data_IF_108392134418
#
_entry.id   IF_108392134418
#
_cell.length_a   1.000
_cell.length_b   1.000
_cell.length_c   1.000
_cell.angle_alpha   90.00
_cell.angle_beta   90.00
_cell.angle_gamma   90.00
#
_symmetry.space_group_name_H-M   'P 1'
#
loop_
_entity.id
_entity.type
_entity.pdbx_description
1 polymer ?
#
# COMPACT_ATOMS: atom_id res chain seq x y z
N UNK A 1 -2.60 -19.10 -16.79
CA UNK A 1 -1.39 -20.00 -16.03
C UNK A 1 -1.28 -19.52 -14.66
N UNK A 2 -2.26 -20.66 -13.27
CA UNK A 2 -1.59 -20.38 -12.31
C UNK A 2 0.04 -20.07 -11.99
N UNK A 3 -0.18 -19.43 -11.22
CA UNK A 3 1.11 -19.98 -10.25
C UNK A 3 1.51 -20.92 -9.61
N UNK A 4 2.76 -21.40 -10.32
CA UNK A 4 3.11 -22.54 -8.91
C UNK A 4 4.39 -22.37 -8.33
N UNK A 5 3.89 -22.46 -7.06
CA UNK A 5 5.03 -21.87 -6.13
C UNK A 5 6.28 -22.79 -5.91
N UNK A 6 7.25 -22.47 -5.25
CA UNK A 6 8.63 -23.16 -5.09
C UNK A 6 8.55 -23.78 -3.39
N UNK A 7 10.17 -24.30 -3.67
CA UNK A 7 9.64 -25.02 -2.19
C UNK A 7 9.66 -24.04 -0.70
N UNK A 8 9.71 -22.65 -0.95
CA UNK A 8 9.62 -21.55 0.40
C UNK A 8 8.20 -20.87 -0.38
N UNK A 9 7.54 -21.28 -0.63
CA UNK A 9 5.73 -20.36 -1.22
C UNK A 9 5.27 -21.06 -0.33
N UNK A 10 4.38 -20.50 0.24
CA UNK A 10 3.38 -20.63 1.00
C UNK A 10 1.88 -19.59 0.21
N UNK A 11 0.91 -20.12 -0.45
CA UNK A 11 0.08 -19.53 -1.56
C UNK A 11 -1.69 -19.55 -0.27
N UNK A 12 -1.79 -18.18 -0.04
CA UNK A 12 -2.51 -18.07 0.71
C UNK A 12 -4.69 -17.95 -0.27
N UNK A 13 -5.44 -18.30 0.07
CA UNK A 13 -6.14 -18.12 -1.19
C UNK A 13 -7.40 -17.18 -0.49
N UNK A 14 -8.07 -16.89 -1.55
CA UNK A 14 -9.22 -15.41 -0.46
C UNK A 14 -9.75 -16.10 0.48
N UNK A 15 -9.57 -14.76 1.47
CA UNK A 15 -10.04 -15.36 2.85
C UNK A 15 -11.45 -14.12 3.30
N UNK A 16 -11.86 -14.98 4.10
CA UNK A 16 -12.85 -13.85 4.52
C UNK A 16 -12.67 -12.53 5.39
N UNK A 17 -13.21 -11.80 5.05
CA UNK A 17 -12.85 -9.78 5.16
C UNK A 17 -12.45 -10.27 6.75
N UNK A 18 -13.21 -11.10 7.58
CA UNK A 18 -12.38 -11.26 9.28
C UNK A 18 -11.06 -11.86 9.41
N UNK A 19 -10.83 -12.41 8.71
CA UNK A 19 -9.67 -13.11 8.20
C UNK A 19 -8.40 -13.01 7.53
N UNK A 20 -8.60 -11.83 6.83
CA UNK A 20 -7.86 -11.13 5.69
C UNK A 20 -6.66 -10.35 6.49
N UNK A 21 -7.40 -9.66 7.17
CA UNK A 21 -6.12 -8.58 8.05
C UNK A 21 -5.05 -9.89 9.07
N UNK A 22 -5.45 -10.62 9.14
CA UNK A 22 -4.36 -11.62 9.87
C UNK A 22 -3.10 -12.25 8.85
N UNK A 23 -3.39 -12.30 7.67
CA UNK A 23 -2.60 -12.73 6.65
C UNK A 23 -1.25 -11.52 7.13
N UNK A 24 -1.30 -10.17 7.08
CA UNK A 24 -0.57 -9.14 7.23
C UNK A 24 0.54 -9.21 8.96
N UNK A 25 -0.44 -10.14 9.68
CA UNK A 25 0.49 -10.33 10.65
C UNK A 25 1.94 -11.10 10.81
N UNK A 26 1.92 -11.86 9.76
CA UNK A 26 2.85 -12.87 9.39
C UNK A 26 4.07 -12.22 8.14
N UNK A 27 3.73 -10.91 8.01
CA UNK A 27 4.53 -10.01 7.10
C UNK A 27 5.50 -9.24 7.58
N UNK A 28 6.75 -9.19 7.27
CA UNK A 28 7.81 -7.91 7.07
C UNK A 28 7.63 -7.14 5.89
N UNK A 29 7.28 -7.34 5.03
CA UNK A 29 7.17 -6.37 3.85
C UNK A 29 6.20 -6.90 2.56
N UNK A 30 5.27 -5.97 1.75
CA UNK A 30 4.33 -6.28 1.48
C UNK A 30 5.12 -6.12 0.18
N UNK A 31 4.37 -6.30 -1.12
CA UNK A 31 4.82 -6.02 -2.70
C UNK A 31 3.65 -6.19 -3.41
N UNK A 32 3.49 -5.31 -4.39
CA UNK A 32 3.17 -4.66 -5.05
C UNK A 32 3.36 -4.49 -6.59
N UNK A 33 3.70 -5.55 -7.27
CA UNK A 33 4.26 -5.18 -8.44
C UNK A 33 2.78 -5.30 -9.26
N UNK A 34 3.45 -4.10 -10.23
CA UNK A 34 1.93 -3.91 -11.15
C UNK A 34 2.58 -3.25 -12.58
N UNK A 35 1.84 -4.08 -13.54
CA UNK A 35 2.17 -3.75 -14.81
C UNK A 35 1.38 -2.30 -15.13
N UNK A 36 2.66 -1.90 -16.29
CA UNK A 36 2.00 -0.15 -16.36
C UNK A 36 0.53 0.13 -18.10
N UNK A 37 -0.24 0.06 -17.44
CA UNK A 37 -1.46 0.39 -17.79
C UNK A 37 -3.02 0.69 -17.05
N UNK A 38 -3.30 1.48 -18.14
CA UNK A 38 -4.41 2.64 -17.85
C UNK A 38 -5.37 1.94 -16.22
N UNK A 39 -5.66 0.64 -16.95
CA UNK A 39 -6.16 -0.07 -15.33
C UNK A 39 -5.73 -0.27 -13.91
N UNK A 40 -4.39 -0.15 -14.18
CA UNK A 40 -3.13 -0.43 -12.97
C UNK A 40 -3.36 1.17 -11.99
N UNK A 41 -3.41 2.10 -12.99
CA UNK A 41 -3.13 3.30 -13.24
C UNK A 41 -4.17 4.15 -12.63
N UNK A 42 -5.23 3.81 -12.84
CA UNK A 42 -6.72 3.98 -12.25
C UNK A 42 -6.94 3.50 -10.41
N UNK A 43 -6.18 2.36 -10.19
CA UNK A 43 -6.35 1.65 -8.64
C UNK A 43 -6.44 2.63 -7.61
N UNK A 44 -7.27 2.48 -6.62
CA UNK A 44 -7.00 3.00 -5.58
C UNK A 44 -5.81 2.73 -4.55
N UNK A 45 -5.37 3.37 -3.77
CA UNK A 45 -4.12 3.56 -2.42
C UNK A 45 -4.74 1.97 -1.48
N UNK A 46 -5.36 1.69 -1.39
CA UNK A 46 -6.30 0.83 -0.54
C UNK A 46 -4.98 -0.24 0.13
N UNK A 47 -4.31 -0.31 -0.95
CA UNK A 47 -2.94 -1.33 -0.55
C UNK A 47 -2.09 -0.84 0.38
N UNK A 48 -1.77 0.29 0.33
CA UNK A 48 -0.65 1.27 1.38
C UNK A 48 -1.48 1.40 2.49
N UNK A 49 -2.73 1.66 2.30
CA UNK A 49 -3.60 1.74 4.35
C UNK A 49 -4.11 0.93 4.42
N UNK A 50 -3.87 -0.61 3.46
CA UNK A 50 -3.73 -2.20 4.91
C UNK A 50 -2.43 -2.32 4.88
N UNK A 51 -1.53 -1.82 4.28
CA UNK A 51 -0.10 -2.06 4.67
C UNK A 51 0.30 -1.01 5.98
N UNK A 52 -0.09 0.31 6.10
CA UNK A 52 0.63 1.03 6.67
C UNK A 52 -0.50 0.81 8.32
N UNK A 53 -1.65 0.57 8.38
CA UNK A 53 -2.46 -0.59 9.22
C UNK A 53 -1.65 -1.39 9.89
N UNK A 54 -0.86 -2.02 9.19
CA UNK A 54 -0.32 -3.56 10.18
C UNK A 54 1.36 -2.98 10.29
N UNK A 55 1.51 -1.87 10.08
CA UNK A 55 3.19 -1.61 9.98
C UNK A 55 3.87 -1.84 9.20
N UNK A 56 3.65 -2.45 7.94
CA UNK A 56 4.22 -3.36 7.05
C UNK A 56 4.72 -1.95 6.27
N UNK A 57 6.33 -2.18 5.42
CA UNK A 57 6.42 -1.42 4.43
C UNK A 57 5.85 -2.06 3.35
N UNK A 58 5.22 -1.22 1.64
CA UNK A 58 5.00 -1.43 1.11
C UNK A 58 6.29 -1.23 -0.43
N UNK A 59 6.34 -2.39 -0.94
CA UNK A 59 7.60 -2.44 -1.89
C UNK A 59 6.74 -2.51 -3.52
N UNK A 60 6.39 -1.52 -4.20
CA UNK A 60 5.48 -1.24 -5.25
C UNK A 60 6.12 -0.81 -6.57
N UNK A 61 5.30 -0.78 -7.52
CA UNK A 61 5.84 -0.81 -8.90
C UNK A 61 5.27 1.55 -8.47
N UNK A 62 6.27 2.02 -9.47
CA UNK A 62 6.16 3.63 -9.17
C UNK A 62 5.21 4.05 -10.30
N UNK A 63 3.88 3.62 -9.81
CA UNK A 63 2.38 4.14 -10.38
C UNK A 63 1.27 4.84 -9.42
N UNK A 64 0.44 5.79 -9.91
CA UNK A 64 -0.83 6.02 -9.88
C UNK A 64 -1.23 6.27 -8.63
N UNK A 65 -1.51 5.32 -7.80
CA UNK A 65 -2.11 4.88 -6.44
C UNK A 65 -0.53 4.71 -5.44
N UNK A 66 0.25 4.62 -5.74
CA UNK A 66 1.53 4.56 -4.99
C UNK A 66 2.06 5.66 -4.85
N UNK A 67 2.59 6.49 -5.48
CA UNK A 67 3.51 7.61 -5.83
C UNK A 67 3.24 9.07 -5.28
N UNK A 68 2.09 9.05 -4.91
CA UNK A 68 1.64 9.73 -3.97
C UNK A 68 1.59 9.75 -2.10
N UNK A 69 1.73 8.31 -2.03
CA UNK A 69 1.22 7.96 -0.95
C UNK A 69 2.76 7.24 -0.05
N UNK A 70 4.01 6.42 -1.25
CA UNK A 70 5.35 5.91 -0.67
C UNK A 70 6.00 6.97 -0.91
N UNK A 71 6.72 7.29 0.20
CA UNK A 71 7.99 8.12 0.43
C UNK A 71 8.96 7.17 0.15
N UNK A 72 9.79 6.99 -1.21
CA UNK A 72 11.00 6.29 -1.27
C UNK A 72 11.82 6.03 0.08
N UNK A 73 12.10 4.79 0.13
CA UNK A 73 13.39 4.98 1.19
C UNK A 73 12.90 5.45 2.84
N UNK A 74 11.78 5.75 3.04
CA UNK A 74 11.22 6.40 4.15
C UNK A 74 9.96 5.40 4.56
N UNK A 75 9.17 4.90 3.76
CA UNK A 75 7.58 4.88 4.00
C UNK A 75 7.48 3.20 3.01
N UNK A 76 8.45 2.98 2.29
CA UNK A 76 8.13 1.78 1.65
C UNK A 76 9.40 2.14 0.57
N UNK A 77 9.81 1.41 -1.00
CA UNK A 77 10.09 1.65 -1.80
C UNK A 77 9.09 1.56 -3.49
N UNK A 78 9.54 2.75 -4.14
CA UNK A 78 8.78 2.92 -5.66
C UNK A 78 10.31 2.63 -6.55
N UNK A 79 9.62 1.39 -7.22
CA UNK A 79 10.76 0.80 -7.86
C UNK A 79 9.89 1.57 -9.40
N UNK A 80 10.84 1.61 -10.29
CA UNK A 80 9.92 2.80 -11.50
C UNK A 80 10.11 0.68 -12.72
N UNK A 81 9.17 0.97 -13.59
CA UNK A 81 8.69 0.22 -14.18
C UNK A 81 9.13 -0.27 -14.63
N UNK A 82 10.15 0.58 -15.54
CA UNK A 82 11.08 0.47 -16.75
C UNK A 82 12.45 -0.17 -16.55
N UNK A 83 12.77 -0.88 -14.59
CA UNK A 83 13.73 -1.20 -14.24
C UNK A 83 13.63 -2.48 -14.30
N UNK A 84 14.44 -3.16 -14.67
CA UNK A 84 14.75 -5.04 -14.96
C UNK A 84 14.42 -5.49 -13.26
N UNK A 85 13.90 -6.67 -13.67
CA UNK A 85 13.44 -7.69 -12.23
C UNK A 85 14.81 -7.73 -11.22
N UNK A 86 15.93 -7.38 -11.27
CA UNK A 86 16.91 -6.95 -10.80
C UNK A 86 16.97 -6.28 -9.83
N UNK A 87 16.24 -5.14 -9.80
CA UNK A 87 16.17 -4.25 -9.31
C UNK A 87 15.39 -4.33 -7.78
N UNK A 88 13.95 -5.69 -7.64
CA UNK A 88 13.33 -5.64 -7.25
C UNK A 88 14.06 -7.03 -6.11
N UNK A 89 15.08 -7.72 -6.55
CA UNK A 89 15.85 -8.25 -5.55
C UNK A 89 16.25 -7.49 -4.94
N UNK A 90 17.33 -6.31 -5.91
CA UNK A 90 18.34 -6.02 -5.14
C UNK A 90 17.52 -5.03 -3.40
N UNK A 91 16.16 -4.40 -3.84
CA UNK A 91 15.26 -3.72 -2.99
C UNK A 91 15.11 -4.61 -1.86
N UNK A 92 14.92 -6.13 -2.53
CA UNK A 92 14.20 -7.33 -1.44
C UNK A 92 15.67 -7.26 -0.71
N UNK A 93 16.64 -7.75 -1.03
CA UNK A 93 17.61 -7.66 -0.44
C UNK A 93 18.33 -6.82 1.04
N UNK A 94 18.11 -5.47 -0.09
CA UNK A 94 18.34 -4.58 1.10
C UNK A 94 17.11 -4.72 2.36
N UNK A 95 15.71 -4.99 2.16
CA UNK A 95 15.36 -5.36 2.95
C UNK A 95 15.52 -6.30 4.47
N UNK A 96 15.67 -7.63 4.01
CA UNK A 96 16.38 -8.46 4.63
C UNK A 96 17.54 -8.69 5.71
N UNK A 97 18.45 -7.30 4.63
CA UNK A 97 19.52 -7.73 5.28
C UNK A 97 19.29 -6.24 6.33
N UNK A 98 18.44 -5.38 6.74
CA UNK A 98 18.01 -4.44 7.44
C UNK A 98 17.03 -4.64 8.09
N UNK A 99 16.45 -5.47 9.05
CA UNK A 99 15.62 -5.48 9.56
C UNK A 99 14.83 -4.17 10.65
N UNK A 100 15.74 -3.50 11.05
CA UNK A 100 15.73 -1.97 11.93
C UNK A 100 15.26 -1.09 10.23
N UNK A 101 15.09 -1.08 9.06
CA UNK A 101 15.25 -0.50 8.08
C UNK A 101 13.98 -0.75 8.08
N UNK A 102 13.34 -1.43 8.07
CA UNK A 102 11.95 -2.69 7.86
C UNK A 102 10.86 -1.99 8.58
N UNK A 103 11.56 -2.19 9.70
CA UNK A 103 10.47 -1.63 10.83
C UNK A 103 10.01 -0.09 10.88
N UNK A 104 10.80 0.49 10.97
CA UNK A 104 11.24 1.94 10.75
C UNK A 104 10.48 2.45 9.78
N UNK A 105 10.55 1.85 8.04
CA UNK A 105 9.30 2.13 7.30
C UNK A 105 8.28 1.93 7.36
N UNK A 106 7.86 0.53 7.95
CA UNK A 106 6.70 0.22 8.65
C UNK A 106 5.99 1.33 9.49
N UNK A 107 6.54 1.52 10.75
CA UNK A 107 6.13 2.59 11.41
C UNK A 107 5.86 4.25 10.98
N UNK A 108 6.73 4.65 9.85
CA UNK A 108 6.73 5.89 9.19
C UNK A 108 5.22 5.60 8.42
N UNK A 109 5.13 4.60 7.63
CA UNK A 109 3.40 4.11 6.69
C UNK A 109 2.76 4.14 7.91
N UNK A 110 2.83 3.73 8.63
CA UNK A 110 1.68 3.29 9.89
C UNK A 110 1.30 4.99 10.16
N UNK A 111 2.09 6.23 10.75
CA UNK A 111 1.53 7.40 10.84
C UNK A 111 1.15 7.70 9.50
N UNK A 112 1.80 8.00 8.36
CA UNK A 112 1.36 8.31 6.75
C UNK A 112 -0.22 8.25 6.98
N UNK A 113 -0.29 6.87 7.40
CA UNK A 113 -1.89 6.45 7.00
C UNK A 113 -2.87 6.22 8.24
N UNK A 114 -2.37 6.77 9.46
CA UNK A 114 -3.28 7.35 10.77
C UNK A 114 -4.03 8.65 10.31
N UNK A 115 -3.11 9.34 9.61
CA UNK A 115 -3.11 10.96 9.34
C UNK A 115 -4.50 11.10 8.32
N UNK A 116 -4.10 9.89 7.60
CA UNK A 116 -4.68 10.39 6.08
C UNK A 116 -5.90 9.53 5.95
N UNK A 117 -5.65 8.22 6.35
CA UNK A 117 -6.42 7.08 6.27
C UNK A 117 -7.83 6.81 7.50
N UNK A 118 -7.82 7.71 8.89
CA UNK A 118 -8.67 7.84 9.81
C UNK A 118 -9.94 7.54 9.26
N UNK A 119 -10.69 6.63 9.66
CA UNK A 119 -12.42 6.34 8.98
C UNK A 119 -13.36 7.91 9.27
N UNK A 120 -12.79 8.17 11.07
CA UNK A 120 -13.98 9.45 11.18
C UNK A 120 -12.74 11.17 11.21
N UNK A 121 -11.81 11.21 10.34
CA UNK A 121 -11.09 11.99 9.90
C UNK A 121 -11.99 12.22 8.63
N UNK A 122 -11.93 10.88 7.42
CA UNK A 122 -12.34 11.23 6.16
C UNK A 122 -13.89 11.36 6.38
N UNK A 123 -14.84 10.92 7.37
CA UNK A 123 -16.04 11.07 7.25
C UNK A 123 -16.48 12.44 7.05
N UNK A 124 -15.83 12.82 8.11
CA UNK A 124 -16.26 14.16 8.62
C UNK A 124 -15.81 15.21 7.93
N UNK A 125 -14.44 15.04 6.86
CA UNK A 125 -14.16 15.65 5.57
C UNK A 125 -15.56 15.62 4.80
N UNK A 126 -16.22 14.18 4.25
CA UNK A 126 -17.13 14.24 3.38
C UNK A 126 -18.22 14.52 3.67
N UNK A 127 -18.92 14.15 5.07
CA UNK A 127 -19.49 15.23 5.28
C UNK A 127 -19.90 16.46 5.18
N UNK A 128 -18.53 17.48 5.82
CA UNK A 128 -18.43 18.96 5.60
C UNK A 128 -18.97 18.69 4.08
N UNK A 129 -18.00 18.71 3.05
CA UNK A 129 -17.98 18.46 1.58
C UNK A 129 -19.72 18.41 1.03
N UNK A 130 -20.01 17.55 1.41
CA UNK A 130 -21.75 17.31 1.10
C UNK A 130 -22.63 18.68 1.92
N UNK A 131 -22.36 18.87 3.10
CA UNK A 131 -23.11 19.97 3.45
C UNK A 131 -22.72 21.02 2.26
N UNK A 132 -21.69 21.32 2.02
CA UNK A 132 -20.63 22.55 1.57
C UNK A 132 -21.51 22.65 -0.11
N UNK A 133 -22.00 21.05 -0.36
CA UNK A 133 -22.48 20.97 -1.97
C UNK A 133 -24.24 21.29 -2.00
N UNK A 134 -24.89 21.04 -0.47
CA UNK A 134 -26.02 20.98 -0.89
C UNK A 134 -26.22 22.13 -0.16
N UNK A 135 -25.47 23.26 0.25
CA UNK A 135 -26.15 24.71 0.48
C UNK A 135 -25.86 25.46 -0.76
N UNK A 136 -24.92 25.00 -1.89
CA UNK A 136 -24.67 25.91 -2.77
C UNK A 136 -26.03 25.53 -3.81
N UNK A 137 -26.49 24.20 -3.88
CA UNK A 137 -27.43 24.11 -4.58
C UNK A 137 -28.86 25.05 -3.95
N UNK A 138 -28.88 25.52 -2.73
CA UNK A 138 -30.08 26.08 -2.32
C UNK A 138 -29.84 27.86 -2.70
N UNK A 139 -28.67 28.52 -3.19
CA UNK A 139 -28.33 29.94 -3.16
C UNK A 139 -29.04 29.90 -4.85
N UNK A 140 -28.87 28.63 -5.51
CA UNK A 140 -28.71 29.02 -7.06
C UNK A 140 -30.28 28.69 -7.59
#
# INVERSE_FOLDING_TARGET
>A
RGFKGGKNWDIHYAQTPDRYGQMFTAMDVALAPLEMNDFNDSKSEIKVAECGRYKIPLVATNCGAYDEWIVDGETGFLIDPDKPITEWVRILSICAKNPGLVKRMGENLHKLTEENFDMNKVVGQRLALYEECMNAKKQG
#
